data_IF_183318831778
#
_entry.id   IF_183318831778
#
_cell.length_a   1.000
_cell.length_b   1.000
_cell.length_c   1.000
_cell.angle_alpha   90.00
_cell.angle_beta   90.00
_cell.angle_gamma   90.00
#
_symmetry.space_group_name_H-M   'P 1'
#
loop_
_entity.id
_entity.type
_entity.pdbx_description
1 polymer ?
#
# COMPACT_ATOMS: atom_id res chain seq x y z
N UNK A 1 10.23 -6.99 34.16
CA UNK A 1 11.27 -7.79 33.13
C UNK A 1 9.88 -8.74 32.53
N UNK A 2 9.46 -8.01 31.88
CA UNK A 2 8.47 -8.41 30.42
C UNK A 2 9.16 -9.05 29.27
N UNK A 3 9.17 -10.77 29.65
CA UNK A 3 9.44 -11.02 28.58
C UNK A 3 8.96 -11.44 27.34
N UNK A 4 9.12 -9.99 26.25
CA UNK A 4 8.48 -9.87 24.94
C UNK A 4 8.82 -11.45 24.63
N UNK A 5 7.54 -12.64 24.42
CA UNK A 5 7.80 -13.59 23.94
C UNK A 5 8.21 -13.20 21.86
N UNK A 6 9.25 -14.06 21.98
CA UNK A 6 9.66 -13.79 20.37
C UNK A 6 8.45 -13.76 19.20
N UNK A 7 8.61 -13.20 18.27
CA UNK A 7 7.26 -13.01 17.62
C UNK A 7 7.59 -14.57 16.70
N UNK A 8 6.43 -15.09 16.75
CA UNK A 8 6.57 -16.33 16.13
C UNK A 8 6.94 -16.38 14.96
N UNK A 9 7.96 -17.27 13.90
CA UNK A 9 8.13 -16.78 13.45
C UNK A 9 7.10 -17.38 12.34
N UNK A 10 6.37 -16.64 11.18
CA UNK A 10 5.41 -17.14 10.74
C UNK A 10 5.40 -17.62 9.47
N UNK A 11 4.38 -18.99 9.01
CA UNK A 11 5.02 -19.37 7.78
C UNK A 11 4.54 -18.49 6.98
N UNK A 12 5.26 -19.07 5.28
CA UNK A 12 4.72 -18.41 3.91
C UNK A 12 3.16 -18.44 3.95
N UNK A 13 2.57 -19.62 4.39
CA UNK A 13 0.99 -19.35 4.50
C UNK A 13 0.23 -18.06 5.62
N UNK A 14 0.82 -17.79 6.62
CA UNK A 14 0.24 -16.73 7.67
C UNK A 14 0.87 -15.95 6.73
N UNK A 15 1.97 -15.33 6.38
CA UNK A 15 2.07 -14.27 5.80
C UNK A 15 1.41 -13.69 4.83
N UNK A 16 1.19 -14.70 3.79
CA UNK A 16 0.36 -14.57 3.12
C UNK A 16 -1.39 -14.04 3.13
N UNK A 17 -1.73 -14.41 4.35
CA UNK A 17 -2.95 -14.46 4.43
C UNK A 17 -3.20 -12.85 5.33
N UNK A 18 -1.66 -12.98 6.42
CA UNK A 18 -1.41 -11.17 6.64
C UNK A 18 -1.57 -9.93 5.78
N UNK A 19 -0.94 -10.47 4.89
CA UNK A 19 -0.79 -9.69 3.68
C UNK A 19 -1.89 -8.69 3.04
N UNK A 20 -2.62 -10.38 2.70
CA UNK A 20 -4.12 -10.12 2.47
C UNK A 20 -5.10 -9.46 3.21
N UNK A 21 -5.06 -9.41 4.46
CA UNK A 21 -5.84 -9.02 5.65
C UNK A 21 -5.43 -7.69 5.57
N UNK A 22 -4.08 -7.32 5.21
CA UNK A 22 -3.66 -5.59 5.32
C UNK A 22 -4.33 -4.94 4.24
N UNK A 23 -4.11 -5.61 3.40
CA UNK A 23 -4.71 -5.34 1.61
C UNK A 23 -6.29 -5.07 1.80
N UNK A 24 -7.03 -5.61 2.22
CA UNK A 24 -8.67 -5.46 2.67
C UNK A 24 -8.67 -4.05 3.37
N UNK A 25 -7.82 -4.07 4.98
CA UNK A 25 -8.27 -3.09 5.93
C UNK A 25 -7.67 -1.32 5.43
N UNK A 26 -6.52 -1.31 3.92
CA UNK A 26 -6.78 -0.33 3.11
C UNK A 26 -7.37 0.14 2.63
N UNK A 27 -7.79 -1.56 1.42
CA UNK A 27 -9.03 -1.15 0.72
C UNK A 27 -10.17 -0.46 1.09
N UNK A 28 -10.48 -0.83 2.66
CA UNK A 28 -11.79 -0.37 3.39
C UNK A 28 -11.25 1.05 3.80
N UNK A 29 -10.40 1.49 3.81
CA UNK A 29 -9.97 2.63 4.59
C UNK A 29 -10.47 3.96 3.18
N UNK A 30 -10.23 3.38 2.34
CA UNK A 30 -10.62 4.16 0.89
C UNK A 30 -12.20 4.87 0.48
N UNK A 31 -12.84 3.50 1.32
CA UNK A 31 -14.44 3.85 1.22
C UNK A 31 -14.53 4.68 2.24
N UNK A 32 -13.93 4.65 3.50
CA UNK A 32 -14.15 5.91 4.75
C UNK A 32 -13.69 6.95 4.48
N UNK A 33 -12.18 7.08 3.47
CA UNK A 33 -12.04 8.66 3.40
C UNK A 33 -13.29 9.26 2.55
N UNK A 34 -13.81 8.43 1.44
CA UNK A 34 -15.03 8.83 1.10
C UNK A 34 -16.62 9.33 1.78
N UNK A 35 -16.57 8.32 2.33
CA UNK A 35 -17.94 8.60 3.60
C UNK A 35 -17.28 9.78 4.32
N UNK A 36 -16.29 10.05 4.83
CA UNK A 36 -15.84 11.05 5.96
C UNK A 36 -15.86 12.74 5.04
N UNK A 37 -15.48 12.71 4.07
CA UNK A 37 -15.81 13.39 2.87
C UNK A 37 -17.35 13.84 2.99
N UNK A 38 -18.41 12.94 2.56
CA UNK A 38 -19.64 13.32 2.16
C UNK A 38 -20.31 13.52 3.66
N UNK A 39 -20.03 13.09 4.72
CA UNK A 39 -20.34 13.13 6.32
C UNK A 39 -19.96 14.69 6.21
N UNK A 40 -18.29 15.43 6.20
CA UNK A 40 -18.21 16.58 6.22
C UNK A 40 -19.49 17.73 5.66
N UNK A 41 -19.64 17.59 4.49
CA UNK A 41 -20.39 17.97 3.56
C UNK A 41 -22.23 18.29 4.21
N UNK A 42 -22.61 16.88 4.51
CA UNK A 42 -23.88 16.85 5.31
C UNK A 42 -24.05 17.81 6.50
N UNK A 43 -22.73 17.52 7.19
CA UNK A 43 -23.36 18.11 8.82
C UNK A 43 -22.84 19.77 9.07
N UNK A 44 -22.25 20.48 7.60
CA UNK A 44 -21.67 21.75 7.52
C UNK A 44 -22.00 22.78 6.40
N UNK A 45 -23.37 23.12 6.17
CA UNK A 45 -23.76 23.67 5.12
C UNK A 45 -22.81 25.11 4.18
N UNK A 46 -21.68 25.71 5.59
CA UNK A 46 -21.28 26.63 4.81
C UNK A 46 -19.74 26.00 4.03
N UNK A 47 -19.63 24.51 4.53
CA UNK A 47 -18.57 24.13 3.95
C UNK A 47 -18.65 24.08 2.15
N UNK A 48 -19.63 23.80 1.67
CA UNK A 48 -19.75 23.79 0.29
C UNK A 48 -19.59 24.85 -0.11
N UNK A 49 -18.36 24.62 -1.27
CA UNK A 49 -18.03 25.77 -2.39
C UNK A 49 -17.29 26.84 -2.29
N UNK A 50 -17.05 26.36 -0.57
CA UNK A 50 -15.67 27.39 0.54
C UNK A 50 -14.71 26.42 0.23
N UNK A 51 -14.84 25.64 1.35
CA UNK A 51 -13.37 24.63 2.19
C UNK A 51 -13.42 24.98 3.24
N UNK A 52 -11.90 24.01 3.82
CA UNK A 52 -11.59 25.06 5.04
C UNK A 52 -10.20 25.38 4.86
N UNK A 53 -9.59 25.82 3.28
CA UNK A 53 -8.40 25.79 2.87
C UNK A 53 -8.20 27.34 2.69
N UNK A 54 -6.74 27.88 2.58
CA UNK A 54 -6.95 29.33 2.46
C UNK A 54 -7.14 29.42 0.88
N UNK A 55 -7.57 30.59 0.46
CA UNK A 55 -8.01 31.05 -1.05
C UNK A 55 -7.00 31.04 -2.54
N UNK A 56 -5.54 30.83 -1.71
CA UNK A 56 -4.53 30.90 -2.81
C UNK A 56 -4.88 29.37 -3.13
N UNK A 57 -4.90 28.04 -2.12
CA UNK A 57 -5.26 26.97 -2.90
C UNK A 57 -6.20 27.07 -3.92
N UNK A 58 -7.31 27.36 -3.97
CA UNK A 58 -8.49 27.25 -4.68
C UNK A 58 -8.44 27.92 -6.31
N UNK A 59 -7.47 29.26 -6.25
CA UNK A 59 -6.81 29.98 -7.33
C UNK A 59 -5.49 29.08 -8.12
N UNK A 60 -5.38 28.77 -7.49
CA UNK A 60 -3.77 27.56 -8.19
C UNK A 60 -4.38 26.11 -7.85
N UNK A 61 -5.62 25.35 -7.94
CA UNK A 61 -6.21 24.25 -7.39
C UNK A 61 -5.49 23.17 -8.75
N UNK A 62 -5.36 23.83 -10.11
CA UNK A 62 -4.93 22.97 -11.32
C UNK A 62 -3.15 22.23 -11.34
N UNK A 63 -3.08 23.40 -10.43
CA UNK A 63 -1.00 23.06 -10.32
C UNK A 63 -1.13 22.43 -9.31
N UNK A 64 -1.87 22.65 -8.21
CA UNK A 64 -1.78 21.29 -6.70
C UNK A 64 -1.71 19.82 -6.88
N UNK A 65 -2.74 20.02 -7.96
CA UNK A 65 -3.50 18.76 -8.33
C UNK A 65 -2.34 17.84 -9.50
N UNK A 66 -1.66 18.81 -10.17
CA UNK A 66 -0.78 18.46 -11.20
C UNK A 66 0.29 17.90 -10.37
N UNK A 67 0.93 18.74 -9.12
CA UNK A 67 1.94 18.37 -8.45
C UNK A 67 1.56 17.23 -7.34
N UNK A 68 0.19 16.78 -7.08
CA UNK A 68 0.11 15.52 -6.35
C UNK A 68 -0.02 14.75 -7.37
N UNK A 69 -0.45 14.29 -8.51
CA UNK A 69 -0.27 13.69 -9.63
C UNK A 69 1.17 13.30 -9.38
N UNK A 70 1.82 14.07 -10.42
CA UNK A 70 3.68 14.28 -10.36
C UNK A 70 3.91 12.84 -8.91
N UNK A 71 3.94 13.34 -7.73
CA UNK A 71 4.22 13.36 -6.48
C UNK A 71 3.78 11.42 -6.54
N UNK A 72 2.59 11.19 -7.06
CA UNK A 72 1.88 9.88 -6.39
C UNK A 72 2.53 9.49 -7.73
N UNK A 73 2.88 9.88 -8.80
CA UNK A 73 4.10 9.15 -9.99
C UNK A 73 4.98 8.64 -9.46
N UNK A 74 6.47 9.49 -9.28
CA UNK A 74 7.55 10.02 -8.97
C UNK A 74 7.68 8.50 -7.56
N UNK A 75 6.51 8.32 -6.60
CA UNK A 75 6.85 7.65 -5.58
C UNK A 75 6.52 5.62 -6.64
N UNK A 76 5.64 5.91 -7.02
CA UNK A 76 5.10 4.68 -7.41
C UNK A 76 6.32 3.97 -8.11
N UNK A 77 6.68 4.31 -9.50
CA UNK A 77 7.78 4.25 -10.23
C UNK A 77 8.42 3.36 -9.65
N UNK A 78 9.56 3.76 -8.93
CA UNK A 78 10.66 3.65 -7.60
C UNK A 78 10.50 2.40 -6.81
N UNK A 79 9.46 2.49 -6.06
CA UNK A 79 8.79 0.93 -5.40
C UNK A 79 8.22 0.04 -6.44
N UNK A 80 7.69 0.39 -7.44
CA UNK A 80 7.49 -0.75 -8.36
C UNK A 80 8.40 -1.63 -9.17
N UNK A 81 9.89 -1.33 -9.36
CA UNK A 81 11.12 -1.07 -9.83
C UNK A 81 12.06 -1.59 -8.93
N UNK A 82 12.06 -1.43 -7.82
CA UNK A 82 12.96 -1.55 -6.67
C UNK A 82 11.99 -2.88 -6.13
N UNK A 83 11.17 -2.95 -5.32
CA UNK A 83 10.55 -3.93 -4.34
C UNK A 83 9.89 -5.33 -5.56
N UNK A 84 9.75 -5.47 -6.95
CA UNK A 84 9.80 -6.20 -7.49
C UNK A 84 11.46 -7.03 -8.37
N UNK A 85 12.01 -6.54 -7.74
CA UNK A 85 13.39 -7.32 -8.35
C UNK A 85 14.10 -8.08 -7.25
N UNK A 86 14.66 -9.48 -7.68
CA UNK A 86 14.76 -10.74 -6.94
C UNK A 86 15.94 -10.16 -6.18
N UNK A 87 17.18 -9.38 -6.60
CA UNK A 87 17.98 -8.68 -6.02
C UNK A 87 18.18 -8.09 -4.94
N UNK A 88 17.02 -7.61 -4.64
CA UNK A 88 16.68 -6.24 -3.38
C UNK A 88 15.99 -7.86 -2.58
N UNK A 89 15.32 -8.72 -2.75
CA UNK A 89 15.03 -9.91 -1.55
C UNK A 89 16.02 -10.94 -1.02
N UNK A 90 17.16 -11.28 -1.79
CA UNK A 90 18.27 -11.51 -2.21
C UNK A 90 19.21 -11.20 -0.87
N UNK A 91 18.93 -9.50 -0.89
CA UNK A 91 19.97 -8.95 -0.18
C UNK A 91 19.44 -8.76 1.06
N UNK A 92 17.62 -8.95 1.63
CA UNK A 92 17.36 -9.28 2.96
C UNK A 92 17.43 -10.41 3.27
N UNK A 93 17.34 -11.57 2.59
CA UNK A 93 17.81 -12.63 3.03
C UNK A 93 19.13 -12.68 3.42
N UNK A 94 20.18 -12.26 2.51
CA UNK A 94 21.39 -12.83 2.74
C UNK A 94 22.03 -11.32 4.41
N UNK A 95 20.97 -11.09 4.89
CA UNK A 95 21.15 -9.86 5.86
C UNK A 95 19.98 -10.34 7.14
N UNK A 96 19.58 -11.30 7.03
CA UNK A 96 18.81 -11.48 7.81
C UNK A 96 19.28 -12.88 8.85
N UNK A 97 19.19 -12.61 10.15
CA UNK A 97 19.42 -13.59 11.12
C UNK A 97 18.12 -15.39 11.07
N UNK A 98 17.50 -14.95 10.45
CA UNK A 98 16.46 -15.30 10.13
C UNK A 98 16.31 -16.64 9.39
N UNK A 99 15.60 -18.24 9.10
CA UNK A 99 15.86 -19.00 7.97
C UNK A 99 14.99 -17.97 6.62
N UNK A 100 15.73 -18.57 5.84
CA UNK A 100 15.76 -17.91 4.32
C UNK A 100 14.09 -17.97 4.02
N UNK A 101 13.28 -18.91 4.45
CA UNK A 101 11.55 -18.95 4.05
C UNK A 101 11.36 -17.87 4.55
N UNK A 102 11.52 -17.64 5.90
CA UNK A 102 11.51 -16.39 6.54
C UNK A 102 11.31 -15.10 6.52
N UNK A 103 12.80 -15.21 6.11
CA UNK A 103 13.05 -13.86 5.58
C UNK A 103 12.17 -13.30 4.19
N UNK A 104 12.40 -14.36 3.14
CA UNK A 104 11.76 -14.20 2.10
C UNK A 104 10.28 -13.90 2.43
N UNK A 105 9.98 -14.54 2.91
CA UNK A 105 8.16 -13.91 3.32
C UNK A 105 7.69 -13.49 3.84
N UNK A 106 8.97 -12.46 5.04
CA UNK A 106 8.91 -11.12 5.31
C UNK A 106 9.04 -9.83 4.39
N UNK A 107 10.04 -10.77 3.78
CA UNK A 107 10.36 -9.15 2.36
C UNK A 107 9.10 -9.21 1.47
N UNK A 108 8.08 -10.14 1.06
CA UNK A 108 7.42 -10.22 -0.04
C UNK A 108 5.78 -9.47 0.96
N UNK A 109 5.62 -9.83 1.82
CA UNK A 109 5.12 -8.67 2.82
C UNK A 109 5.43 -7.49 2.80
N UNK A 110 6.54 -7.49 3.39
CA UNK A 110 6.59 -5.76 4.05
C UNK A 110 6.88 -5.30 1.85
N UNK A 111 7.26 -6.02 1.01
CA UNK A 111 7.43 -5.04 -0.27
C UNK A 111 5.85 -4.84 -0.14
N UNK A 112 4.74 -5.82 -0.20
CA UNK A 112 3.59 -5.48 -0.78
C UNK A 112 3.10 -4.05 0.09
N UNK A 113 3.40 -4.47 1.56
CA UNK A 113 2.62 -3.53 2.35
C UNK A 113 3.21 -1.56 2.16
N UNK A 114 4.38 -1.84 1.50
CA UNK A 114 4.93 -0.60 0.88
C UNK A 114 3.75 -0.23 -0.42
N UNK A 115 3.95 -1.27 -1.28
CA UNK A 115 3.14 -0.43 -2.29
C UNK A 115 1.68 -0.21 -1.90
N UNK A 116 0.83 -0.89 -1.28
CA UNK A 116 -0.25 -0.34 -0.41
C UNK A 116 -0.45 1.11 0.09
N UNK A 117 0.71 0.96 1.05
CA UNK A 117 0.66 2.44 1.91
C UNK A 117 0.89 3.26 1.25
N UNK A 118 1.63 3.35 -0.33
CA UNK A 118 1.29 4.44 -1.42
C UNK A 118 0.82 4.50 -1.91
N UNK A 119 -0.02 3.31 -2.45
CA UNK A 119 -1.06 3.62 -3.40
C UNK A 119 -2.26 4.26 -2.88
N UNK A 120 -2.91 4.51 -0.95
CA UNK A 120 -3.68 4.93 -0.01
C UNK A 120 -3.24 6.08 -0.17
N UNK A 121 -1.81 6.97 0.03
CA UNK A 121 -1.39 7.65 0.20
C UNK A 121 -2.11 8.86 -0.69
N UNK A 122 -2.55 8.33 -1.76
CA UNK A 122 -3.42 8.92 -3.03
C UNK A 122 -4.43 9.25 -2.42
N UNK A 123 -5.23 8.73 -2.13
CA UNK A 123 -6.51 8.90 -1.76
C UNK A 123 -6.50 9.57 -0.27
N UNK A 124 -5.56 9.49 0.49
CA UNK A 124 -5.44 10.42 1.68
C UNK A 124 -5.41 11.96 1.40
N UNK A 125 -4.45 12.19 0.13
CA UNK A 125 -4.43 13.53 -0.18
C UNK A 125 -5.68 13.85 -1.14
N UNK A 126 -6.31 13.18 -1.60
CA UNK A 126 -7.98 13.34 -1.77
C UNK A 126 -8.81 14.16 -1.49
N UNK A 127 -8.71 13.33 -0.23
CA UNK A 127 -9.77 13.66 1.05
C UNK A 127 -9.31 14.67 1.52
N UNK A 128 -7.49 15.11 1.71
CA UNK A 128 -7.07 16.69 2.53
C UNK A 128 -7.41 17.22 1.44
N UNK A 129 -7.53 17.39 0.16
CA UNK A 129 -7.71 18.41 -0.79
C UNK A 129 -9.46 18.53 -0.60
N UNK A 130 -10.09 17.82 -1.12
CA UNK A 130 -11.56 18.14 -0.69
C UNK A 130 -11.89 18.83 0.26
N UNK A 131 -11.29 18.67 1.79
CA UNK A 131 -11.32 19.10 3.07
C UNK A 131 -11.12 20.82 2.58
N UNK A 132 -9.98 20.79 1.79
CA UNK A 132 -9.48 22.39 1.95
C UNK A 132 -10.00 23.31 0.74
N UNK A 133 -10.70 22.41 -0.43
CA UNK A 133 -11.02 23.40 -1.35
C UNK A 133 -12.81 22.81 -1.76
N UNK A 134 -13.30 21.92 -0.79
CA UNK A 134 -14.90 21.67 -1.22
C UNK A 134 -15.07 21.11 -2.51
N UNK A 135 -14.04 21.11 -3.13
CA UNK A 135 -13.86 20.48 -4.83
C UNK A 135 -14.11 18.53 -4.69
N UNK A 136 -15.44 18.26 -5.05
CA UNK A 136 -15.93 16.86 -4.83
C UNK A 136 -15.16 16.12 -5.97
N UNK A 137 -14.92 16.56 -7.03
CA UNK A 137 -13.95 15.91 -8.19
C UNK A 137 -12.78 15.44 -7.25
N UNK A 138 -11.78 16.12 -6.51
CA UNK A 138 -10.62 15.45 -5.47
C UNK A 138 -11.02 14.23 -5.07
N UNK A 139 -12.02 14.52 -4.17
CA UNK A 139 -12.45 13.46 -3.27
C UNK A 139 -12.47 12.17 -4.34
N UNK A 140 -13.25 12.18 -5.07
CA UNK A 140 -13.82 10.91 -6.36
C UNK A 140 -12.64 10.48 -6.77
N UNK A 141 -11.83 11.63 -7.40
CA UNK A 141 -10.69 11.08 -8.62
C UNK A 141 -9.71 10.37 -7.68
N UNK A 142 -9.33 10.95 -6.62
CA UNK A 142 -8.00 10.40 -6.31
C UNK A 142 -8.12 9.50 -5.09
N UNK A 143 -9.60 9.16 -4.68
CA UNK A 143 -9.83 7.64 -3.79
C UNK A 143 -10.38 7.06 -5.06
N UNK A 144 -10.46 7.48 -6.26
CA UNK A 144 -10.84 5.96 -7.50
C UNK A 144 -9.79 5.40 -7.97
N UNK A 145 -8.89 6.63 -8.33
CA UNK A 145 -6.97 6.22 -8.45
C UNK A 145 -6.34 5.28 -7.62
N UNK A 146 -6.91 5.86 -6.12
CA UNK A 146 -6.15 4.65 -5.36
C UNK A 146 -6.90 3.59 -5.26
N UNK A 147 -7.96 3.42 -5.79
CA UNK A 147 -8.84 1.77 -5.44
C UNK A 147 -8.49 1.42 -6.81
N UNK A 148 -8.56 1.95 -7.54
CA UNK A 148 -7.94 0.95 -8.89
C UNK A 148 -6.41 0.86 -8.82
N UNK A 149 -5.54 1.30 -8.36
CA UNK A 149 -4.09 1.21 -8.04
C UNK A 149 -3.95 -0.15 -7.17
N UNK A 150 -5.15 -0.22 -6.19
CA UNK A 150 -5.19 -1.41 -5.22
C UNK A 150 -5.69 -2.47 -5.75
N UNK A 151 -6.72 -2.42 -6.70
CA UNK A 151 -6.85 -3.77 -7.32
C UNK A 151 -6.19 -4.01 -8.48
N UNK A 152 -5.04 -3.44 -9.07
CA UNK A 152 -4.00 -3.79 -9.92
C UNK A 152 -2.96 -4.71 -9.02
N UNK A 153 -2.19 -4.24 -7.63
CA UNK A 153 -1.52 -4.65 -6.55
C UNK A 153 -2.14 -5.95 -6.05
N UNK A 154 -3.45 -6.30 -6.24
CA UNK A 154 -3.85 -7.22 -5.31
C UNK A 154 -3.26 -8.62 -5.26
N UNK A 155 -2.53 -9.09 -3.88
CA UNK A 155 -1.58 -9.83 -3.20
C UNK A 155 -2.14 -11.28 -4.39
N UNK A 156 -1.44 -11.96 -5.35
CA UNK A 156 -2.14 -13.01 -5.69
C UNK A 156 -0.91 -14.33 -5.28
N UNK A 157 -1.82 -15.68 -5.11
CA UNK A 157 -0.52 -16.27 -4.67
C UNK A 157 0.36 -17.29 -5.59
N UNK A 158 0.04 -16.90 -6.76
CA UNK A 158 0.93 -17.16 -7.58
C UNK A 158 1.93 -16.28 -8.14
N UNK A 159 2.09 -14.75 -7.41
CA UNK A 159 3.24 -13.85 -7.16
C UNK A 159 4.15 -14.66 -6.16
N UNK A 160 3.47 -15.49 -5.31
CA UNK A 160 4.54 -15.84 -4.05
C UNK A 160 5.01 -16.58 -4.65
N UNK A 161 4.20 -17.70 -5.26
CA UNK A 161 5.06 -19.28 -5.71
C UNK A 161 6.03 -19.12 -6.48
N UNK A 162 5.83 -17.98 -7.91
CA UNK A 162 6.56 -17.92 -8.51
C UNK A 162 8.07 -16.80 -7.99
N UNK A 163 7.85 -16.53 -6.77
CA UNK A 163 8.81 -15.90 -5.73
C UNK A 163 9.80 -17.30 -5.29
N UNK A 164 9.32 -17.92 -4.80
CA UNK A 164 9.64 -18.88 -3.95
C UNK A 164 10.44 -19.82 -5.48
N UNK A 165 9.77 -20.09 -6.18
CA UNK A 165 10.02 -21.30 -7.07
C UNK A 165 11.81 -20.73 -7.48
N UNK A 166 11.53 -19.32 -7.57
CA UNK A 166 12.98 -18.96 -8.43
C UNK A 166 13.90 -19.12 -7.35
N UNK A 167 13.44 -18.48 -6.19
CA UNK A 167 14.45 -18.62 -4.64
C UNK A 167 15.13 -19.99 -4.32
N UNK A 168 14.38 -20.76 -4.79
CA UNK A 168 14.69 -22.15 -4.76
C UNK A 168 15.81 -22.95 -5.61
N UNK A 169 15.96 -21.83 -6.83
CA UNK A 169 17.12 -22.66 -7.55
C UNK A 169 18.30 -21.81 -7.33
N UNK A 170 18.81 -20.85 -6.42
CA UNK A 170 19.59 -20.36 -5.92
C UNK A 170 20.09 -20.37 -4.55
N UNK A 171 19.00 -21.17 -3.72
CA UNK A 171 19.01 -21.56 -2.30
C UNK A 171 18.14 -22.84 -1.95
N UNK A 172 18.59 -24.00 -1.99
CA UNK A 172 18.16 -25.10 -1.65
C UNK A 172 17.09 -25.12 -0.25
N UNK A 173 17.29 -24.23 0.42
CA UNK A 173 16.34 -24.13 2.03
C UNK A 173 15.43 -23.67 1.63
N UNK A 174 15.07 -23.11 0.66
CA UNK A 174 13.73 -22.29 0.31
C UNK A 174 13.02 -23.11 -0.56
N UNK A 175 11.38 -23.69 0.02
CA UNK A 175 10.63 -24.71 -0.74
C UNK A 175 10.58 -23.74 -2.21
N UNK A 176 10.61 -24.62 -3.33
CA UNK A 176 9.42 -24.34 -4.26
C UNK A 176 8.40 -24.30 -4.45
N UNK A 177 8.22 -25.05 -3.45
CA UNK A 177 6.53 -24.94 -3.00
C UNK A 177 6.02 -24.46 -1.92
N UNK A 178 5.93 -23.04 -1.13
CA UNK A 178 5.68 -22.40 -0.14
C UNK A 178 4.58 -23.15 1.07
N UNK A 179 3.91 -23.74 0.48
CA UNK A 179 1.85 -24.06 0.77
C UNK A 179 2.17 -25.46 1.71
N UNK A 180 3.14 -26.08 1.02
CA UNK A 180 3.15 -27.36 1.79
C UNK A 180 4.65 -27.93 2.37
N UNK A 181 5.50 -26.87 2.90
CA UNK A 181 6.41 -26.40 3.49
C UNK A 181 5.84 -26.33 5.31
N UNK A 182 5.37 -26.68 5.71
CA UNK A 182 5.01 -26.86 7.28
C UNK A 182 4.58 -28.36 7.79
#
# INVERSE_FOLDING_TARGET
MLRLTPARAQTPSQAFQSTLIVHLAFTASILIYVLCGETIRWSDPEFVGRGYGPDWIGDNLAWVRLGVLAYAAANAAPLHLIYNRDWYRDKIIAKSDKEPVIALSGALMTSHITKVATVVSVGVIGLVLYVLTSERLDLYLFNGIALAGLLLIWPKRSQWESAFRRHAHTNPEIPADPWHAG
#
